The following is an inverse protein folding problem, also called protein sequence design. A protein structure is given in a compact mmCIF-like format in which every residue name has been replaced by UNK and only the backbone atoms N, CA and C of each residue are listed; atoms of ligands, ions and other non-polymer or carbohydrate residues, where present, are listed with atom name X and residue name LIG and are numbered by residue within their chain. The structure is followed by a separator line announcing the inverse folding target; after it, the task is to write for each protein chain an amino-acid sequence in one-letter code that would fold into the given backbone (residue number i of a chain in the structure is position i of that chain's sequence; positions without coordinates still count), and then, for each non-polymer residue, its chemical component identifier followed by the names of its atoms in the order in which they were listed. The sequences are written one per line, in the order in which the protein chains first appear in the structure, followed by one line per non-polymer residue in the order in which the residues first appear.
data_IF_815524462570
#
_entry.id   IF_815524462570
#
_cell.length_a   1.000
_cell.length_b   1.000
_cell.length_c   1.000
_cell.angle_alpha   90.00
_cell.angle_beta   90.00
_cell.angle_gamma   90.00
#
_symmetry.space_group_name_H-M   'P 1'
#
loop_
_entity.id
_entity.type
_entity.pdbx_description
1 polymer ?
#
# COMPACT_ATOMS: atom_id res chain seq x y z
N UNK A 1 -24.00 35.03 -6.50
CA UNK A 1 -23.07 35.16 -5.74
C UNK A 1 -23.26 33.73 -4.51
N UNK A 2 -23.07 32.66 -5.15
CA UNK A 2 -24.07 31.41 -4.71
C UNK A 2 -23.02 30.54 -3.74
N UNK A 3 -23.28 30.14 -2.58
CA UNK A 3 -22.89 29.25 -1.60
C UNK A 3 -22.88 28.06 -2.09
N UNK A 4 -21.52 27.81 -2.47
CA UNK A 4 -20.97 26.41 -3.09
C UNK A 4 -19.42 25.97 -2.76
N UNK A 5 -18.84 27.11 -2.07
CA UNK A 5 -17.49 26.36 -1.13
C UNK A 5 -18.08 24.74 -0.30
N UNK A 6 -18.18 23.86 -1.48
CA UNK A 6 -18.09 22.07 -0.68
C UNK A 6 -16.44 22.47 -0.09
N UNK A 7 -16.05 22.12 0.75
CA UNK A 7 -14.82 21.78 1.55
C UNK A 7 -14.62 20.08 0.90
N UNK A 8 -13.58 20.24 -0.38
CA UNK A 8 -13.28 19.10 -0.50
C UNK A 8 -12.16 18.74 0.71
N UNK A 9 -12.73 17.62 1.62
CA UNK A 9 -11.81 17.14 2.63
C UNK A 9 -10.29 16.59 1.97
N UNK A 10 -9.66 16.42 3.67
CA UNK A 10 -8.74 16.06 2.65
C UNK A 10 -8.08 14.74 2.81
N UNK A 11 -7.96 13.85 1.90
CA UNK A 11 -8.16 12.70 1.76
C UNK A 11 -7.01 11.90 0.90
N UNK A 12 -6.51 12.73 0.37
CA UNK A 12 -5.00 12.80 -0.54
C UNK A 12 -5.82 11.84 -1.98
N UNK A 13 -7.05 12.60 -2.13
CA UNK A 13 -7.58 12.04 -3.71
C UNK A 13 -6.64 13.02 -4.83
N UNK A 14 -6.40 14.07 -4.26
CA UNK A 14 -5.38 15.00 -5.70
C UNK A 14 -4.46 14.09 -5.80
N UNK A 15 -4.06 13.15 -5.39
CA UNK A 15 -2.78 12.38 -5.90
C UNK A 15 -3.26 11.87 -7.13
N UNK A 16 -4.74 11.72 -7.16
CA UNK A 16 -5.22 10.72 -8.41
C UNK A 16 -6.30 11.63 -9.26
N UNK A 17 -5.77 12.14 -10.25
CA UNK A 17 -6.45 13.36 -11.11
C UNK A 17 -7.66 12.39 -11.66
N UNK A 18 -7.70 11.13 -12.35
CA UNK A 18 -8.67 10.58 -12.74
C UNK A 18 -9.63 10.59 -11.75
N UNK A 19 -9.88 10.41 -10.01
CA UNK A 19 -11.23 9.76 -9.41
C UNK A 19 -11.56 11.39 -8.82
N UNK A 20 -10.77 12.20 -8.97
CA UNK A 20 -11.35 13.40 -8.50
C UNK A 20 -12.17 14.69 -9.25
N UNK A 21 -12.38 13.63 -10.66
CA UNK A 21 -13.73 14.51 -11.20
C UNK A 21 -14.87 13.59 -11.61
N UNK A 22 -15.93 13.77 -11.38
CA UNK A 22 -16.90 12.87 -11.70
C UNK A 22 -17.90 13.56 -12.63
N UNK A 23 -16.96 13.70 -14.30
CA UNK A 23 -17.14 13.01 -15.17
C UNK A 23 -16.08 12.19 -16.38
N UNK A 24 -16.81 11.09 -16.59
CA UNK A 24 -16.00 10.30 -17.60
C UNK A 24 -16.06 11.28 -18.94
N UNK A 25 -15.03 12.29 -19.20
CA UNK A 25 -15.10 12.47 -20.61
C UNK A 25 -13.97 11.81 -21.45
N UNK A 26 -14.49 10.97 -22.33
CA UNK A 26 -14.05 10.40 -23.29
C UNK A 26 -13.24 11.51 -23.97
N UNK A 27 -12.15 11.82 -23.99
CA UNK A 27 -10.75 12.80 -24.25
C UNK A 27 -10.26 11.23 -25.61
N UNK A 28 -10.41 11.86 -26.04
CA UNK A 28 -9.68 10.67 -27.63
C UNK A 28 -7.94 11.15 -27.51
N UNK A 29 -7.38 10.38 -27.14
CA UNK A 29 -6.07 10.23 -27.61
C UNK A 29 -5.34 8.61 -27.63
N UNK A 30 -5.73 7.95 -28.29
CA UNK A 30 -5.72 6.58 -28.97
C UNK A 30 -4.26 5.74 -28.93
N UNK A 31 -3.44 6.16 -28.85
CA UNK A 31 -2.16 5.53 -29.06
C UNK A 31 -0.64 5.61 -28.18
N UNK A 32 -0.80 6.45 -27.14
CA UNK A 32 0.09 6.15 -26.01
C UNK A 32 -0.36 5.84 -24.64
N UNK A 33 -1.31 6.00 -24.71
CA UNK A 33 -2.39 5.55 -23.71
C UNK A 33 -2.74 3.81 -23.51
N UNK A 34 -2.31 3.44 -24.79
CA UNK A 34 -2.51 2.06 -24.88
C UNK A 34 -1.39 1.06 -24.70
N UNK A 35 -0.14 1.51 -24.32
CA UNK A 35 1.15 0.90 -24.55
C UNK A 35 1.83 1.35 -23.08
N UNK A 36 1.30 1.71 -22.39
CA UNK A 36 1.40 1.95 -20.66
C UNK A 36 0.77 1.72 -19.97
N UNK A 37 -0.83 1.30 -20.36
CA UNK A 37 -1.58 0.88 -19.39
C UNK A 37 -1.72 -0.84 -19.46
N UNK A 38 -0.84 -1.08 -21.32
CA UNK A 38 -0.66 -2.47 -21.02
C UNK A 38 0.46 -2.92 -20.51
N UNK A 39 1.95 -1.75 -20.26
CA UNK A 39 2.75 -2.47 -19.52
C UNK A 39 2.49 -2.76 -17.70
N UNK A 40 1.44 -1.78 -17.50
CA UNK A 40 1.28 -1.76 -15.95
C UNK A 40 0.53 -2.97 -15.71
N UNK A 41 -0.40 -3.28 -16.79
CA UNK A 41 -1.39 -4.63 -16.57
C UNK A 41 -0.48 -5.74 -17.05
N UNK A 42 0.19 -5.92 -18.00
CA UNK A 42 0.98 -7.26 -17.57
C UNK A 42 1.86 -6.94 -16.42
N UNK A 43 2.43 -6.21 -15.77
CA UNK A 43 3.43 -6.13 -14.51
C UNK A 43 2.34 -6.65 -13.21
N UNK A 44 1.42 -6.49 -13.60
CA UNK A 44 0.20 -6.38 -12.37
C UNK A 44 -0.17 -7.95 -12.60
N UNK A 45 -0.23 -8.58 -13.63
CA UNK A 45 -0.66 -10.01 -13.96
C UNK A 45 0.60 -10.72 -13.31
N UNK A 46 2.07 -10.46 -13.55
CA UNK A 46 2.75 -11.17 -13.09
C UNK A 46 3.00 -11.18 -11.10
N UNK A 47 2.84 -9.75 -11.09
CA UNK A 47 2.82 -9.66 -9.30
C UNK A 47 1.76 -10.63 -8.86
N UNK A 48 0.27 -10.51 -9.65
CA UNK A 48 -0.42 -11.33 -9.28
C UNK A 48 -0.22 -12.40 -9.29
N UNK A 49 -0.04 -13.67 -10.14
CA UNK A 49 0.29 -14.82 -10.24
C UNK A 49 1.39 -15.11 -9.25
N UNK A 50 2.06 -13.86 -8.16
CA UNK A 50 2.93 -14.61 -7.49
C UNK A 50 2.57 -14.73 -6.19
N UNK A 51 0.83 -13.97 -6.19
CA UNK A 51 0.46 -13.76 -4.90
C UNK A 51 -0.77 -15.22 -4.69
N UNK A 52 -1.26 -15.50 -5.70
CA UNK A 52 -2.18 -16.28 -6.17
C UNK A 52 -2.50 -17.39 -4.70
N UNK A 53 -1.64 -17.69 -3.81
CA UNK A 53 -1.72 -18.64 -2.70
C UNK A 53 -2.49 -17.62 -1.52
N UNK A 54 -2.87 -16.23 -1.46
CA UNK A 54 -3.75 -15.89 -0.37
C UNK A 54 -4.80 -16.19 -0.48
N UNK A 55 -5.96 -17.19 0.40
CA UNK A 55 -7.81 -17.25 -0.21
C UNK A 55 -8.51 -16.20 -0.65
N UNK A 56 -8.00 -15.06 -0.75
CA UNK A 56 -8.97 -14.06 -1.17
C UNK A 56 -8.92 -13.79 -2.99
N UNK A 57 -10.26 -14.36 -3.64
CA UNK A 57 -10.42 -14.06 -4.99
C UNK A 57 -10.23 -12.29 -5.54
N UNK A 58 -9.26 -12.73 -5.63
CA UNK A 58 -8.38 -10.85 -6.03
C UNK A 58 -8.48 -11.14 -7.83
N UNK A 59 -10.58 -10.34 -8.08
CA UNK A 59 -10.46 -10.20 -9.10
C UNK A 59 -9.66 -8.81 -9.96
N UNK A 60 -8.67 -9.38 -10.63
CA UNK A 60 -8.08 -8.16 -11.86
C UNK A 60 -8.57 -6.96 -12.05
N UNK A 61 -9.57 -7.18 -13.07
CA UNK A 61 -10.37 -6.04 -13.21
C UNK A 61 -11.48 -4.77 -12.71
N UNK A 62 -11.57 -5.80 -11.64
CA UNK A 62 -12.72 -4.93 -10.58
C UNK A 62 -11.75 -4.33 -9.35
N UNK A 63 -11.05 -4.64 -8.94
CA UNK A 63 -9.75 -4.64 -7.65
C UNK A 63 -8.56 -3.42 -8.27
N UNK A 64 -8.10 -3.43 -9.52
CA UNK A 64 -7.19 -2.89 -9.44
C UNK A 64 -7.46 -1.68 -10.79
N UNK A 65 -7.02 -0.88 -10.90
CA UNK A 65 -6.88 0.05 -12.00
C UNK A 65 -5.12 1.06 -11.95
N UNK A 66 -4.84 1.23 -13.44
CA UNK A 66 -3.20 1.66 -13.67
C UNK A 66 -3.74 3.04 -14.29
N UNK A 67 -3.57 4.01 -13.47
CA UNK A 67 -3.93 5.20 -14.07
C UNK A 67 -2.52 6.31 -13.98
N UNK A 68 -2.74 7.23 -14.51
CA UNK A 68 -1.52 8.36 -14.41
C UNK A 68 -1.86 9.11 -13.61
N UNK A 69 -1.04 9.26 -12.04
CA UNK A 69 -1.09 9.69 -10.74
C UNK A 69 -0.10 11.21 -10.86
N UNK A 70 -0.54 12.36 -10.12
CA UNK A 70 0.41 13.17 -9.97
C UNK A 70 1.35 13.14 -8.49
N UNK A 71 2.23 13.91 -8.96
CA UNK A 71 3.57 13.49 -8.29
C UNK A 71 4.52 12.24 -7.98
N UNK A 72 5.24 11.66 -6.64
CA UNK A 72 6.13 10.73 -6.59
C UNK A 72 5.41 9.35 -6.29
N UNK A 73 3.86 9.40 -5.98
CA UNK A 73 3.34 8.26 -5.55
C UNK A 73 2.86 7.34 -6.34
N UNK A 74 3.34 6.06 -5.89
CA UNK A 74 3.61 4.86 -6.97
C UNK A 74 2.29 3.98 -6.72
N UNK A 75 1.04 4.25 -5.73
CA UNK A 75 0.13 3.43 -5.71
C UNK A 75 -0.89 3.96 -4.44
N UNK A 76 -2.46 3.39 -4.25
CA UNK A 76 -2.90 3.83 -3.16
C UNK A 76 -3.87 2.99 -3.14
N UNK A 77 -4.56 2.54 -2.17
CA UNK A 77 -5.92 1.94 -1.68
C UNK A 77 -6.91 2.63 -1.59
N UNK A 78 -8.03 2.83 -2.24
CA UNK A 78 -9.26 3.63 -1.99
C UNK A 78 -10.27 2.61 -1.36
N UNK A 79 -10.40 3.24 -0.35
CA UNK A 79 -11.54 2.47 0.86
C UNK A 79 -13.16 2.83 -0.27
N UNK A 80 -13.47 3.11 -0.44
CA UNK A 80 -14.55 3.72 -0.95
C UNK A 80 -15.02 2.59 -1.61
N UNK A 81 -13.96 2.74 -2.92
CA UNK A 81 -13.98 1.34 -3.78
C UNK A 81 -13.95 0.26 -3.82
N UNK A 82 -12.96 -0.10 -3.06
CA UNK A 82 -12.35 -1.36 -2.62
C UNK A 82 -11.24 -1.43 -3.59
N UNK A 83 -11.14 -0.78 -4.06
CA UNK A 83 -9.90 -0.52 -5.29
C UNK A 83 -8.35 -0.09 -5.26
N UNK A 84 -7.38 -1.04 -5.65
CA UNK A 84 -5.72 -0.45 -5.79
C UNK A 84 -5.30 0.55 -7.58
N UNK A 85 -5.11 1.79 -6.89
CA UNK A 85 -4.56 2.37 -7.70
C UNK A 85 -3.38 2.58 -8.24
N UNK A 86 -2.76 1.68 -9.26
CA UNK A 86 -1.08 1.76 -9.35
C UNK A 86 -0.74 3.11 -10.89
N UNK A 87 0.18 3.71 -10.13
CA UNK A 87 0.03 4.77 -10.48
C UNK A 87 1.26 4.59 -11.78
N UNK A 88 0.97 4.47 -12.89
CA UNK A 88 1.54 3.48 -14.13
C UNK A 88 3.20 4.46 -14.58
N UNK A 89 2.85 5.95 -14.68
CA UNK A 89 3.67 7.07 -14.63
C UNK A 89 5.09 6.73 -13.42
N UNK A 90 5.14 6.18 -12.55
CA UNK A 90 5.87 6.30 -11.38
C UNK A 90 6.63 4.77 -11.27
N UNK A 91 5.99 3.22 -11.75
CA UNK A 91 6.00 1.87 -11.63
C UNK A 91 6.94 1.60 -12.87
N UNK A 92 8.20 1.56 -12.57
CA UNK A 92 9.00 1.26 -14.36
C UNK A 92 9.62 -0.06 -14.28
N UNK A 93 9.49 -0.80 -13.00
CA UNK A 93 10.49 -2.07 -13.09
C UNK A 93 9.12 -3.16 -12.50
N UNK A 94 9.60 -4.40 -12.38
CA UNK A 94 8.50 -5.07 -11.88
C UNK A 94 8.63 -5.43 -10.49
N UNK A 95 9.90 -5.52 -10.31
CA UNK A 95 10.34 -5.71 -8.65
C UNK A 95 9.64 -4.06 -8.00
N UNK A 96 9.72 -2.86 -8.41
CA UNK A 96 8.77 -2.04 -7.42
C UNK A 96 6.90 -2.30 -7.74
N UNK A 97 6.58 -2.86 -8.99
CA UNK A 97 5.44 -3.24 -9.06
C UNK A 97 4.92 -4.17 -8.16
N UNK A 98 5.85 -4.88 -7.65
CA UNK A 98 5.61 -6.27 -6.47
C UNK A 98 5.70 -5.65 -5.79
N UNK A 99 6.48 -4.79 -4.80
CA UNK A 99 6.35 -4.27 -3.57
C UNK A 99 5.14 -3.07 -3.77
N UNK A 100 4.77 -2.34 -4.45
CA UNK A 100 3.41 -1.33 -4.42
C UNK A 100 2.26 -2.45 -4.44
N UNK A 101 1.68 -3.28 -5.05
CA UNK A 101 0.77 -4.39 -5.40
C UNK A 101 1.06 -4.73 -3.79
N UNK A 102 1.76 -5.49 -3.30
CA UNK A 102 1.92 -5.96 -2.03
C UNK A 102 1.31 -4.69 -0.91
N UNK A 103 1.93 -3.36 -0.97
CA UNK A 103 2.09 -2.66 -0.32
C UNK A 103 0.61 -2.29 0.13
N UNK A 104 -0.63 -1.76 -1.09
CA UNK A 104 -1.72 -1.58 -1.35
C UNK A 104 -2.69 -2.88 -1.11
N UNK A 105 -1.87 -3.99 -1.08
CA UNK A 105 -2.80 -5.35 -0.77
C UNK A 105 -2.67 -5.48 0.98
N UNK A 106 -1.92 -4.72 1.33
CA UNK A 106 -1.88 -4.76 3.33
C UNK A 106 -2.56 -3.98 3.34
N UNK A 107 -2.90 -2.51 2.67
CA UNK A 107 -4.10 -1.90 3.05
C UNK A 107 -5.87 -2.21 2.80
N UNK A 108 -5.66 -2.92 2.14
CA UNK A 108 -7.11 -4.20 1.38
C UNK A 108 -7.49 -4.79 2.61
N UNK A 109 -6.36 -5.56 2.86
CA UNK A 109 -6.37 -6.83 3.83
C UNK A 109 -7.20 -6.34 5.40
N UNK A 110 -5.80 -4.94 5.97
CA UNK A 110 -6.27 -4.19 7.21
C UNK A 110 -7.85 -3.49 7.00
N UNK A 111 -7.93 -3.15 5.94
CA UNK A 111 -10.03 -2.64 5.76
C UNK A 111 -10.80 -3.51 6.24
N UNK A 112 -10.85 -4.93 5.64
CA UNK A 112 -11.45 -5.71 5.71
C UNK A 112 -11.11 -6.93 6.89
N UNK A 113 -10.22 -6.90 7.53
CA UNK A 113 -10.55 -7.74 8.38
C UNK A 113 -10.41 -6.27 10.30
N UNK A 114 -9.78 -5.02 10.08
CA UNK A 114 -9.68 -4.58 10.93
C UNK A 114 -10.48 -2.90 11.02
N UNK A 115 -11.06 -3.20 9.93
CA UNK A 115 -12.36 -1.86 9.96
C UNK A 115 -11.49 -0.05 10.25
N UNK A 116 -10.33 -0.58 9.47
CA UNK A 116 -9.55 0.79 9.31
C UNK A 116 -10.26 1.79 9.13
N UNK A 117 -10.22 2.93 10.27
CA UNK A 117 -11.05 4.14 9.68
C UNK A 117 -9.70 5.07 9.57
N UNK A 118 -9.72 5.33 8.14
CA UNK A 118 -8.83 5.65 7.08
C UNK A 118 -8.72 7.35 7.74
N UNK A 119 -10.07 8.15 7.85
CA UNK A 119 -9.96 9.23 7.50
C UNK A 119 -10.42 9.89 9.37
N UNK A 120 -11.01 9.53 10.26
CA UNK A 120 -11.03 10.38 11.56
C UNK A 120 -10.29 9.64 12.72
N UNK A 121 -9.43 8.15 12.16
CA UNK A 121 -8.46 7.98 12.68
C UNK A 121 -6.51 7.98 12.70
N UNK A 122 -6.17 8.67 12.91
CA UNK A 122 -4.89 8.70 12.56
C UNK A 122 -3.75 7.81 12.90
N UNK A 123 -4.35 7.19 14.16
CA UNK A 123 -3.48 5.83 14.44
C UNK A 123 -4.16 4.55 13.81
N UNK A 124 -5.60 4.57 13.32
CA UNK A 124 -5.55 3.32 12.14
C UNK A 124 -5.15 3.72 11.00
N UNK A 125 -4.84 4.96 10.07
CA UNK A 125 -3.96 4.92 9.06
C UNK A 125 -2.35 4.72 9.22
N UNK A 126 -1.97 5.14 10.81
CA UNK A 126 -0.42 5.03 10.74
C UNK A 126 -0.21 3.90 11.14
N UNK A 127 -0.92 2.69 11.66
CA UNK A 127 -1.03 1.52 12.07
C UNK A 127 -1.24 0.53 10.74
N UNK A 128 -1.90 1.03 9.56
CA UNK A 128 -1.79 -0.08 8.52
C UNK A 128 -0.54 0.66 7.29
N UNK A 129 -0.02 1.74 7.61
CA UNK A 129 0.95 2.49 7.01
C UNK A 129 2.09 1.53 7.66
N UNK A 130 2.67 1.89 8.95
CA UNK A 130 3.70 0.88 9.49
C UNK A 130 3.31 -0.65 9.07
N UNK A 131 2.38 -1.47 9.00
CA UNK A 131 2.32 -2.67 8.33
C UNK A 131 2.45 -2.93 6.91
N UNK A 132 2.46 -2.21 5.80
CA UNK A 132 2.37 -2.08 4.86
C UNK A 132 3.99 -2.03 4.78
N UNK A 133 4.62 -0.83 4.88
CA UNK A 133 6.03 -0.63 5.00
C UNK A 133 6.87 -1.93 5.51
N UNK A 134 6.46 -2.83 6.68
CA UNK A 134 7.01 -3.68 7.54
C UNK A 134 6.96 -4.77 6.10
N UNK A 135 5.49 -5.28 5.48
CA UNK A 135 5.21 -6.12 5.51
C UNK A 135 5.45 -6.58 3.18
N UNK A 136 5.84 -5.52 2.85
CA UNK A 136 5.55 -5.12 1.30
C UNK A 136 6.79 -5.59 0.42
N UNK A 137 8.01 -5.74 1.41
CA UNK A 137 9.36 -5.46 1.06
C UNK A 137 9.87 -4.47 0.96
N UNK A 138 9.35 -3.64 1.23
CA UNK A 138 10.11 -1.62 1.33
C UNK A 138 11.25 -1.53 1.63
N UNK A 139 11.37 -2.02 2.91
CA UNK A 139 12.14 -1.62 3.75
C UNK A 139 13.32 -3.14 3.76
N UNK A 140 13.50 -3.74 2.73
CA UNK A 140 14.17 -5.23 2.35
C UNK A 140 15.90 -4.60 2.42
N UNK A 141 16.73 -5.29 2.57
CA UNK A 141 18.27 -4.17 2.82
C UNK A 141 18.42 -4.47 1.54
N UNK A 142 18.03 -4.81 0.62
CA UNK A 142 18.54 -4.20 -0.79
C UNK A 142 17.99 -3.15 -1.46
N UNK A 143 17.02 -3.10 -0.93
CA UNK A 143 16.14 -1.88 -1.45
C UNK A 143 16.97 -0.62 -0.50
N UNK A 144 17.02 -0.68 0.75
CA UNK A 144 17.63 0.48 1.27
C UNK A 144 19.01 0.85 0.96
N UNK A 145 20.18 -0.61 0.80
CA UNK A 145 21.48 -0.54 0.19
C UNK A 145 21.14 0.46 -1.63
N UNK A 146 20.07 0.43 -2.11
CA UNK A 146 19.92 0.91 -3.14
C UNK A 146 19.32 2.64 -3.27
N UNK A 147 18.90 2.72 -2.08
CA UNK A 147 18.53 4.00 -1.29
C UNK A 147 20.05 4.85 -0.75
N UNK A 148 20.93 4.19 -0.35
CA UNK A 148 22.72 4.43 0.31
C UNK A 148 22.10 4.80 1.61
N UNK A 149 21.41 4.00 2.29
CA UNK A 149 21.32 3.93 3.85
C UNK A 149 22.12 2.40 3.97
N UNK A 150 23.17 2.52 4.94
CA UNK A 150 23.96 1.32 5.39
C UNK A 150 23.97 1.47 6.90
N UNK A 151 22.81 1.45 7.71
CA UNK A 151 22.46 1.55 8.81
C UNK A 151 22.48 -0.13 9.28
N UNK A 152 23.28 -0.42 10.24
CA UNK A 152 23.61 -1.71 10.85
C UNK A 152 22.39 -2.82 11.84
N UNK A 153 22.14 -1.40 12.92
CA UNK A 153 21.56 -2.13 14.00
C UNK A 153 19.92 -1.43 13.69
N UNK A 154 18.57 -1.41 13.95
CA UNK A 154 17.45 -1.30 13.70
C UNK A 154 17.30 -0.59 12.57
N UNK A 155 17.76 -1.12 11.37
CA UNK A 155 17.44 -0.27 10.32
C UNK A 155 16.22 -0.28 9.47
N UNK A 156 16.13 -1.69 9.69
CA UNK A 156 14.18 -2.12 9.14
C UNK A 156 13.27 -1.50 9.84
N UNK A 157 13.57 -1.33 11.23
CA UNK A 157 12.69 -0.60 12.36
C UNK A 157 12.67 1.24 11.56
N UNK A 158 13.41 1.64 11.02
CA UNK A 158 13.64 2.96 11.14
C UNK A 158 13.01 3.31 9.57
N UNK A 159 13.53 2.48 8.69
CA UNK A 159 12.77 2.87 7.45
C UNK A 159 11.10 2.68 7.83
N UNK A 160 10.57 1.53 7.86
CA UNK A 160 9.32 1.10 8.38
C UNK A 160 8.73 2.90 9.15
N UNK A 161 9.51 3.44 10.54
CA UNK A 161 9.26 4.41 11.01
C UNK A 161 8.81 5.68 9.60
N UNK A 162 10.44 5.66 9.37
CA UNK A 162 10.19 6.36 7.84
C UNK A 162 9.31 6.41 6.69
N UNK A 163 8.66 5.30 6.65
CA UNK A 163 7.91 4.78 5.30
C UNK A 163 6.30 5.64 6.03
N UNK A 164 5.93 5.21 7.25
CA UNK A 164 4.91 5.25 7.51
C UNK A 164 4.57 7.49 7.76
N UNK A 165 5.25 7.49 8.35
CA UNK A 165 5.84 9.11 8.57
C UNK A 165 5.51 9.95 7.00
N UNK A 166 5.81 9.50 6.00
CA UNK A 166 6.00 10.19 4.60
C UNK A 166 4.60 9.77 4.29
N UNK A 167 3.99 9.11 4.00
CA UNK A 167 2.73 8.81 3.62
C UNK A 167 1.69 9.06 4.37
N UNK A 168 1.88 9.22 5.92
CA UNK A 168 0.48 10.14 6.50
C UNK A 168 0.92 11.73 6.19
N UNK A 169 2.22 12.55 5.87
CA UNK A 169 2.18 13.55 5.62
C UNK A 169 1.87 13.31 4.34
N UNK A 170 1.99 12.71 2.98
CA UNK A 170 1.31 12.86 1.74
C UNK A 170 -0.16 13.21 1.52
N UNK A 171 -0.76 12.54 2.82
CA UNK A 171 -2.57 12.33 2.51
C UNK A 171 -3.07 13.07 3.58
N UNK A 172 -2.36 13.35 4.59
CA UNK A 172 -3.37 14.92 6.00
C UNK A 172 -2.03 15.63 5.83
N UNK A 173 -2.68 16.94 6.17
CA UNK A 173 -2.70 18.40 6.34
C UNK A 173 -2.28 18.23 8.14
N UNK A 174 -1.32 16.95 8.52
CA UNK A 174 -0.96 17.43 9.78
C UNK A 174 0.51 17.59 10.08
N UNK A 175 0.79 17.92 11.00
CA UNK A 175 2.51 18.43 11.68
C UNK A 175 3.29 17.47 11.01
N UNK A 176 4.24 17.94 11.12
CA UNK A 176 5.85 16.39 10.90
C UNK A 176 5.63 15.70 12.56
N UNK A 177 5.66 16.41 13.75
CA UNK A 177 6.05 16.09 15.04
C UNK A 177 4.62 15.55 15.54
N UNK A 178 3.30 15.54 14.99
CA UNK A 178 1.97 14.81 15.16
C UNK A 178 2.16 13.77 14.67
N UNK A 179 2.67 13.76 13.02
CA UNK A 179 2.57 12.52 12.56
C UNK A 179 3.41 11.58 13.39
N UNK A 180 4.65 12.13 13.37
CA UNK A 180 5.51 11.11 14.58
C UNK A 180 5.34 10.67 15.32
N UNK A 181 4.71 11.51 16.53
CA UNK A 181 3.59 10.91 17.51
C UNK A 181 2.85 9.81 17.29
N UNK A 182 2.00 9.99 16.54
CA UNK A 182 0.96 8.73 16.38
C UNK A 182 1.31 7.72 15.73
N UNK A 183 2.58 7.94 15.15
CA UNK A 183 3.60 6.89 14.69
C UNK A 183 4.11 5.85 15.96
N UNK A 184 4.73 6.59 16.62
CA UNK A 184 5.67 6.14 17.62
C UNK A 184 4.80 5.58 18.54
N UNK A 185 3.49 6.10 18.76
CA UNK A 185 2.27 5.56 19.91
C UNK A 185 1.98 4.22 19.57
N UNK A 186 1.58 4.30 18.32
CA UNK A 186 1.41 3.05 17.22
C UNK A 186 2.53 1.53 17.30
N UNK A 187 3.29 1.93 17.25
CA UNK A 187 4.71 1.40 16.21
C UNK A 187 4.71 -0.17 16.75
N UNK A 188 5.18 0.03 17.99
CA UNK A 188 5.18 -1.47 18.89
C UNK A 188 4.00 -2.59 18.51
N UNK A 189 2.69 -2.32 18.52
CA UNK A 189 1.48 -2.76 18.37
C UNK A 189 1.65 -3.32 16.79
N UNK A 190 1.70 -2.63 15.92
CA UNK A 190 1.56 -2.54 14.60
C UNK A 190 2.57 -3.51 13.25
N UNK A 191 4.03 -3.02 14.46
CA UNK A 191 5.25 -3.54 13.56
C UNK A 191 4.97 -4.97 13.82
N UNK A 192 4.77 -5.40 14.82
CA UNK A 192 4.38 -6.89 15.42
C UNK A 192 3.56 -7.43 14.75
N UNK A 193 1.97 -7.14 14.32
CA UNK A 193 1.28 -7.39 13.70
C UNK A 193 1.65 -7.60 12.12
N UNK A 194 2.30 -9.03 11.75
CA UNK A 194 2.55 -9.95 10.75
C UNK A 194 1.46 -10.46 9.71
N UNK A 195 -0.12 -10.32 10.15
CA UNK A 195 -0.90 -10.89 9.16
C UNK A 195 -1.14 -10.05 8.05
N UNK A 196 -1.42 -10.84 6.92
CA UNK A 196 -1.55 -12.39 6.75
C UNK A 196 -0.47 -13.45 6.90
N UNK A 197 0.87 -13.07 7.73
CA UNK A 197 1.93 -13.71 7.95
C UNK A 197 2.11 -14.07 9.08
N UNK A 198 3.20 -15.05 9.22
CA UNK A 198 3.19 -15.41 10.98
C UNK A 198 4.49 -14.54 11.06
N UNK A 199 5.41 -14.53 9.84
CA UNK A 199 6.66 -13.44 10.28
C UNK A 199 6.71 -12.40 8.75
N UNK A 200 7.57 -11.50 9.17
CA UNK A 200 7.92 -10.56 8.44
C UNK A 200 8.47 -11.59 7.05
N UNK A 201 8.01 -11.30 5.69
CA UNK A 201 8.59 -11.94 4.08
C UNK A 201 9.98 -11.49 4.36
N UNK A 202 11.14 -12.09 3.81
CA UNK A 202 12.12 -11.60 3.08
C UNK A 202 12.25 -11.15 1.66
N UNK A 203 11.99 -11.97 1.23
CA UNK A 203 12.41 -13.04 0.03
C UNK A 203 10.71 -13.44 -0.84
N UNK A 204 10.66 -13.86 -1.98
CA UNK A 204 9.29 -14.36 -2.52
C UNK A 204 9.34 -15.54 -2.16
N UNK A 205 10.53 -16.46 -2.23
CA UNK A 205 10.44 -17.75 -1.61
C UNK A 205 10.09 -18.02 -0.02
N UNK A 206 10.33 -17.10 0.88
CA UNK A 206 10.43 -16.62 2.26
C UNK A 206 8.62 -16.52 2.54
N UNK A 207 8.28 -15.45 1.86
CA UNK A 207 6.55 -15.30 1.61
C UNK A 207 5.79 -16.64 1.64
N UNK A 208 6.31 -17.33 1.12
CA UNK A 208 5.35 -18.97 1.17
C UNK A 208 5.25 -19.02 2.60
N UNK A 209 6.44 -19.28 3.03
CA UNK A 209 6.39 -19.95 4.43
C UNK A 209 6.33 -19.08 5.38
N UNK A 210 6.43 -18.07 5.07
CA UNK A 210 5.48 -16.98 6.20
C UNK A 210 3.70 -16.97 6.33
N UNK A 211 3.64 -17.19 4.87
CA UNK A 211 2.17 -17.39 4.83
C UNK A 211 1.64 -18.74 5.52
N UNK A 212 2.38 -20.08 5.16
CA UNK A 212 2.30 -21.13 5.76
C UNK A 212 1.99 -21.39 7.38
N UNK A 213 3.39 -20.21 7.72
CA UNK A 213 2.92 -19.88 9.38
C UNK A 213 1.79 -19.76 10.17
N UNK A 214 1.59 -18.99 9.42
CA UNK A 214 0.02 -18.07 9.64
C UNK A 214 -0.95 -18.84 9.34
N UNK A 215 -1.09 -19.54 8.28
CA UNK A 215 -2.64 -20.39 8.51
C UNK A 215 -2.29 -21.48 9.15
N UNK A 216 -1.09 -22.13 10.00
CA UNK A 216 -1.03 -23.18 11.17
C UNK A 216 -0.82 -22.80 12.62
N UNK A 217 -1.02 -21.41 12.77
CA UNK A 217 -0.93 -20.46 13.75
C UNK A 217 -1.55 -21.42 14.94
N UNK A 218 -2.86 -21.69 14.93
CA UNK A 218 -3.88 -22.44 15.65
C UNK A 218 -3.65 -23.69 15.37
N UNK A 219 -2.97 -24.65 15.09
CA UNK A 219 -2.90 -26.04 14.61
C UNK A 219 -2.44 -26.92 16.00
N UNK A 220 -1.56 -26.12 16.86
CA UNK A 220 -1.16 -26.90 18.06
C UNK A 220 -2.20 -26.58 18.94
N UNK A 221 -3.10 -25.50 19.02
CA UNK A 221 -4.30 -25.69 19.99
C UNK A 221 -5.67 -26.61 19.82
N UNK A 222 -6.10 -26.48 18.23
CA UNK A 222 -6.69 -27.76 17.98
C UNK A 222 -6.57 -28.76 17.99
N UNK A 223 -5.38 -29.43 18.69
CA UNK A 223 -5.24 -30.84 18.72
C UNK A 223 -4.95 -30.72 20.25
N UNK A 224 -5.40 -30.05 20.48
CA UNK A 224 -5.64 -29.90 22.63
C UNK A 224 -6.58 -30.36 22.96
#
# INVERSE_FOLDING_TARGET
MDQTKQQEEDYGYNLFPERNSGKFQKGSIAESLFTFNHKCQVMLQFAMETSKRTGYAVYKDRHFSCEDCDGTVSGGFDATSSQIVLCQNNIHQQSHMNRVVTHELIHAFDHCRAHVDWFNNFKHLACSEIRAANLSGDCSFHNEVSRFNFGLKKHHQECVRGRALRSILAVRKVSREEAEKVVDEVFDTCFNDHAPFGRIPHDKKDANFAYRDFENRDRYYANL
#
